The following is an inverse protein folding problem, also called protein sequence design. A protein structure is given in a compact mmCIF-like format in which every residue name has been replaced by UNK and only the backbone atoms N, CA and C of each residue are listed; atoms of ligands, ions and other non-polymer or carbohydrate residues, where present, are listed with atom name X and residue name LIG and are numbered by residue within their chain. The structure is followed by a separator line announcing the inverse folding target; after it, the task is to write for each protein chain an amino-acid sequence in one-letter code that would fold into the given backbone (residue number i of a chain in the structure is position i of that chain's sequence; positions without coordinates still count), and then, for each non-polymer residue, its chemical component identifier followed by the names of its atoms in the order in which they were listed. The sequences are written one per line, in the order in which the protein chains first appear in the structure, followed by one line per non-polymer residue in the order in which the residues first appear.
data_IF_762815067084
#
_entry.id   IF_762815067084
#
_cell.length_a   1.000
_cell.length_b   1.000
_cell.length_c   1.000
_cell.angle_alpha   90.00
_cell.angle_beta   90.00
_cell.angle_gamma   90.00
#
_symmetry.space_group_name_H-M   'P 1'
#
loop_
_entity.id
_entity.type
_entity.pdbx_description
1 polymer ?
#
# COMPACT_ATOMS: atom_id res chain seq x y z
N UNK A 1 -3.62 11.38 1.47
CA UNK A 1 -3.56 11.60 0.21
C UNK A 1 -2.50 12.53 -0.02
N UNK A 2 -1.25 13.04 -1.24
CA UNK A 2 -0.57 13.36 -1.45
C UNK A 2 -0.98 13.72 -2.99
N UNK A 3 -1.28 14.68 -3.40
CA UNK A 3 -1.86 14.87 -5.12
C UNK A 3 0.02 15.42 -5.87
N UNK A 4 0.48 15.65 -5.00
CA UNK A 4 1.94 15.98 -5.43
C UNK A 4 3.06 14.86 -5.89
N UNK A 5 2.86 13.47 -5.45
CA UNK A 5 2.91 12.07 -5.72
C UNK A 5 2.27 11.75 -7.12
N UNK A 6 1.40 12.20 -7.17
CA UNK A 6 0.97 11.56 -8.86
C UNK A 6 2.16 11.63 -9.78
N UNK A 7 2.29 10.82 -10.53
CA UNK A 7 2.64 10.89 -12.18
C UNK A 7 1.82 10.44 -13.12
N UNK A 8 1.79 10.56 -13.72
CA UNK A 8 1.40 10.55 -15.50
C UNK A 8 2.45 9.83 -16.33
N UNK A 9 1.95 8.83 -16.73
CA UNK A 9 2.75 8.10 -17.60
C UNK A 9 2.29 7.38 -19.03
N UNK A 10 3.16 6.81 -20.07
CA UNK A 10 2.48 6.51 -21.28
C UNK A 10 2.31 4.54 -20.88
N UNK A 11 1.08 4.24 -21.41
CA UNK A 11 0.58 2.86 -21.53
C UNK A 11 2.17 2.03 -22.40
N UNK A 12 2.73 2.87 -23.09
CA UNK A 12 3.76 1.96 -23.50
C UNK A 12 5.13 1.82 -22.69
N UNK A 13 5.38 2.65 -21.67
CA UNK A 13 5.92 2.28 -20.99
C UNK A 13 5.55 1.38 -19.67
N UNK A 14 4.83 0.62 -20.09
CA UNK A 14 4.19 -1.13 -19.53
C UNK A 14 4.74 -1.68 -20.11
N UNK A 15 5.09 -2.66 -20.33
CA UNK A 15 5.29 -4.35 -20.50
C UNK A 15 3.86 -4.41 -21.60
N UNK A 16 4.22 -4.92 -23.62
CA UNK A 16 3.34 -5.18 -24.05
C UNK A 16 2.53 -5.82 -23.70
N UNK A 17 0.96 -6.11 -23.73
CA UNK A 17 0.39 -6.64 -23.58
C UNK A 17 -0.39 -6.91 -21.72
N UNK A 18 0.32 -5.68 -21.20
CA UNK A 18 -0.11 -6.38 -19.36
C UNK A 18 -1.74 -5.67 -19.36
N UNK A 19 -2.38 -6.29 -18.65
CA UNK A 19 -3.73 -6.28 -18.14
C UNK A 19 -3.29 -5.14 -17.32
N UNK A 20 -3.61 -3.65 -17.46
CA UNK A 20 -4.02 -2.65 -16.40
C UNK A 20 -5.09 -2.08 -16.12
N UNK A 21 -5.18 -2.07 -15.17
CA UNK A 21 -6.81 -2.00 -14.19
C UNK A 21 -6.27 -0.86 -13.01
N UNK A 22 -7.32 -0.16 -12.98
CA UNK A 22 -7.86 1.06 -11.59
C UNK A 22 -7.09 0.13 -10.57
N UNK A 23 -6.29 0.43 -9.31
CA UNK A 23 -6.01 -0.50 -8.49
C UNK A 23 -4.48 -1.61 -7.94
N UNK A 24 -4.34 -1.69 -9.90
CA UNK A 24 -3.18 -2.62 -9.95
C UNK A 24 -2.04 -1.76 -9.30
N UNK A 25 -1.32 -3.03 -8.48
CA UNK A 25 0.29 -2.57 -7.84
C UNK A 25 1.19 -2.95 -8.32
N UNK A 26 2.21 -2.44 -8.78
CA UNK A 26 2.99 -2.87 -9.40
C UNK A 26 4.61 -1.85 -8.53
N UNK A 27 5.50 -2.51 -8.70
CA UNK A 27 7.24 -2.06 -8.91
C UNK A 27 7.48 -1.62 -9.35
N UNK A 28 8.12 -0.19 -8.87
CA UNK A 28 8.90 0.88 -9.91
C UNK A 28 10.41 1.03 -9.27
N UNK A 29 11.35 1.85 -10.17
CA UNK A 29 12.44 2.07 -9.62
C UNK A 29 12.32 3.67 -9.38
N UNK A 30 12.57 3.67 -8.33
CA UNK A 30 13.21 5.27 -7.94
C UNK A 30 14.54 5.55 -8.26
N UNK A 31 14.41 7.17 -7.91
CA UNK A 31 15.50 8.21 -8.71
C UNK A 31 17.01 7.48 -7.96
N UNK A 32 17.23 6.48 -7.07
CA UNK A 32 18.50 5.89 -6.67
C UNK A 32 18.20 3.93 -6.72
N UNK A 33 17.45 4.16 -7.99
CA UNK A 33 17.31 2.25 -7.97
C UNK A 33 16.94 1.82 -7.19
N UNK A 34 16.13 2.30 -5.92
CA UNK A 34 15.11 1.18 -4.70
C UNK A 34 14.12 0.95 -5.99
N UNK A 35 13.76 0.08 -5.16
CA UNK A 35 12.05 -0.73 -5.82
C UNK A 35 11.05 0.62 -4.51
N UNK A 36 10.08 0.77 -5.71
CA UNK A 36 8.97 1.89 -5.28
C UNK A 36 7.50 1.23 -5.64
N UNK A 37 6.48 1.03 -5.01
CA UNK A 37 5.39 0.33 -5.08
C UNK A 37 4.31 1.37 -5.28
N UNK A 38 3.79 1.48 -6.72
CA UNK A 38 2.92 2.24 -7.38
C UNK A 38 1.67 1.27 -7.55
N UNK A 39 0.13 2.26 -7.76
CA UNK A 39 -0.69 2.19 -7.81
C UNK A 39 -1.15 2.70 -9.15
N UNK A 40 -1.80 2.14 -9.90
CA UNK A 40 -2.74 2.88 -10.53
C UNK A 40 -3.94 3.71 -10.53
N UNK A 41 -4.32 5.00 -10.40
CA UNK A 41 -5.38 5.70 -10.22
C UNK A 41 -6.24 5.63 -11.20
N UNK A 42 -5.95 6.29 -11.98
CA UNK A 42 -6.64 6.60 -13.68
C UNK A 42 -5.91 5.74 -14.81
N UNK A 43 -6.95 5.51 -15.86
CA UNK A 43 -6.42 5.22 -16.97
C UNK A 43 -7.45 5.80 -18.15
N UNK A 44 -6.68 6.99 -18.84
CA UNK A 44 -7.17 7.73 -20.22
C UNK A 44 -6.88 7.80 -21.54
N UNK A 45 -7.34 6.70 -22.38
CA UNK A 45 -6.44 6.53 -23.50
C UNK A 45 -4.98 6.18 -23.16
N UNK A 46 -4.00 6.45 -23.48
CA UNK A 46 -2.95 5.93 -23.53
C UNK A 46 -2.01 6.99 -22.38
N UNK A 47 -2.99 7.66 -21.28
CA UNK A 47 -2.61 8.31 -20.12
C UNK A 47 -2.73 7.61 -19.24
N UNK A 48 -1.61 7.39 -18.21
CA UNK A 48 -2.10 6.39 -16.98
C UNK A 48 -1.54 7.17 -15.85
N UNK A 49 -2.46 7.42 -15.14
CA UNK A 49 -2.00 8.12 -13.47
C UNK A 49 -1.73 7.03 -12.50
N UNK A 50 -0.52 6.99 -11.95
CA UNK A 50 0.15 6.24 -10.82
C UNK A 50 0.54 7.13 -9.58
N UNK A 51 0.39 6.15 -8.57
CA UNK A 51 0.88 6.86 -7.03
C UNK A 51 0.86 5.94 -6.52
N UNK A 52 2.37 6.55 -5.41
CA UNK A 52 2.80 5.69 -4.20
C UNK A 52 1.70 5.59 -2.82
N UNK A 53 0.75 6.56 -3.09
CA UNK A 53 -0.61 6.99 -2.00
C UNK A 53 -0.89 5.24 -2.06
N UNK A 54 -1.25 4.94 -0.85
CA UNK A 54 -1.91 3.75 -0.80
C UNK A 54 -3.30 4.01 -1.24
N UNK A 55 -3.71 2.78 -2.06
CA UNK A 55 -5.08 3.16 -2.35
C UNK A 55 -6.18 3.49 -1.56
N UNK A 56 -6.32 3.54 -0.16
CA UNK A 56 -7.19 3.99 1.08
C UNK A 56 -6.66 5.56 1.24
N UNK A 57 -5.50 5.92 1.07
CA UNK A 57 -5.52 7.26 1.28
C UNK A 57 -6.30 8.32 0.60
N UNK A 58 -6.63 8.97 1.80
CA UNK A 58 -7.47 9.99 1.59
C UNK A 58 -9.11 9.94 1.78
N UNK A 59 -9.38 8.38 1.17
CA UNK A 59 -10.70 7.36 1.67
C UNK A 59 -11.17 7.68 2.72
N UNK A 60 -12.12 7.94 3.53
CA UNK A 60 -12.86 7.76 4.31
C UNK A 60 -13.35 6.37 4.80
N UNK A 61 -12.78 6.01 5.82
CA UNK A 61 -12.81 4.79 6.44
C UNK A 61 -13.91 4.42 7.68
N UNK A 62 -14.80 3.69 7.57
CA UNK A 62 -15.88 3.53 7.82
C UNK A 62 -15.57 2.12 9.00
N UNK A 63 -15.45 2.40 10.32
CA UNK A 63 -15.66 0.93 11.26
C UNK A 63 -16.21 0.63 11.94
N UNK A 64 -16.95 -0.30 12.37
CA UNK A 64 -17.79 -0.69 13.49
C UNK A 64 -16.56 -1.44 14.35
N UNK A 65 -16.39 -0.91 15.86
CA UNK A 65 -15.29 -1.68 16.37
C UNK A 65 -15.84 -1.99 17.64
N UNK A 66 -15.78 -3.35 18.35
CA UNK A 66 -16.27 -3.70 19.31
C UNK A 66 -14.64 -3.98 20.38
N UNK A 67 -14.90 -4.05 21.38
CA UNK A 67 -13.51 -4.04 22.31
C UNK A 67 -13.75 -5.64 22.70
N UNK A 68 -13.07 -6.62 22.77
CA UNK A 68 -13.27 -8.25 22.92
C UNK A 68 -12.41 -8.58 24.30
N UNK A 69 -11.40 -7.70 24.59
CA UNK A 69 -10.26 -8.22 25.36
C UNK A 69 -9.64 -6.75 25.44
N UNK A 70 -8.86 -7.09 26.91
CA UNK A 70 -8.13 -5.57 27.24
C UNK A 70 -6.99 -6.82 28.59
N UNK A 71 -5.70 -7.08 27.87
CA UNK A 71 -4.30 -7.09 28.79
C UNK A 71 -3.30 -6.33 28.85
N UNK A 72 -2.32 -6.37 29.53
CA UNK A 72 -1.29 -5.80 29.39
C UNK A 72 -0.15 -6.61 28.59
N UNK A 73 0.53 -6.07 27.98
CA UNK A 73 2.03 -6.47 26.98
C UNK A 73 3.00 -7.14 27.97
N UNK A 74 3.17 -8.34 27.38
CA UNK A 74 4.42 -9.36 28.06
C UNK A 74 5.83 -8.43 28.34
N UNK A 75 6.92 -8.90 28.62
CA UNK A 75 8.07 -8.20 27.97
C UNK A 75 8.98 -8.21 26.68
N UNK A 76 8.27 -9.56 26.04
CA UNK A 76 8.84 -9.66 25.05
C UNK A 76 8.13 -8.45 24.04
N UNK A 77 6.65 -8.75 23.82
CA UNK A 77 5.95 -8.02 23.13
C UNK A 77 5.78 -6.76 23.51
N UNK A 78 6.28 -5.91 24.41
CA UNK A 78 6.97 -5.02 24.43
C UNK A 78 8.22 -4.46 23.70
N UNK A 79 8.80 -5.57 23.81
CA UNK A 79 10.56 -5.90 22.95
C UNK A 79 10.31 -5.51 21.65
N UNK A 80 9.13 -6.24 20.96
CA UNK A 80 8.98 -6.21 20.00
C UNK A 80 8.14 -5.50 19.17
N UNK A 81 7.13 -4.44 19.99
CA UNK A 81 6.08 -3.82 19.40
C UNK A 81 4.77 -4.49 19.14
N UNK A 82 4.95 -5.45 18.69
CA UNK A 82 3.75 -5.75 18.03
C UNK A 82 3.27 -7.09 19.21
N UNK A 83 2.14 -7.58 19.10
CA UNK A 83 1.48 -8.99 19.93
C UNK A 83 1.57 -9.99 19.57
N UNK A 84 2.01 -10.88 20.12
CA UNK A 84 2.22 -12.55 19.97
C UNK A 84 1.09 -12.88 20.37
N UNK A 85 0.53 -13.85 19.19
CA UNK A 85 -0.51 -14.39 18.95
C UNK A 85 -0.89 -15.60 19.81
N UNK A 86 -2.35 -16.11 20.28
CA UNK A 86 -2.53 -17.09 21.13
C UNK A 86 -1.36 -18.73 20.98
N UNK A 87 -0.55 -18.62 22.04
CA UNK A 87 0.69 -19.53 21.74
C UNK A 87 2.02 -19.37 21.47
N UNK A 88 2.34 -18.43 20.99
CA UNK A 88 3.53 -17.14 21.29
C UNK A 88 4.37 -17.80 19.84
N UNK A 89 4.11 -17.31 18.74
CA UNK A 89 5.18 -17.86 18.05
C UNK A 89 6.15 -17.06 18.45
N UNK A 90 7.35 -17.57 18.44
CA UNK A 90 8.77 -17.26 18.55
C UNK A 90 9.05 -17.31 16.88
N UNK A 91 9.98 -16.17 16.73
CA UNK A 91 10.88 -16.00 15.11
C UNK A 91 11.72 -17.22 15.31
#
# INVERSE_FOLDING_TARGET
YDPTLDQQVKRQQFPEGAELSVGLAFQARGPQGQPVTMWIRSIKDDDILVSPNHPMAGQQLNFRIEIVDVREATAEEKAHGHVHGPGGHAH
#
